data_IF_154462030332
#
_entry.id   IF_154462030332
#
_cell.length_a   1.000
_cell.length_b   1.000
_cell.length_c   1.000
_cell.angle_alpha   90.00
_cell.angle_beta   90.00
_cell.angle_gamma   90.00
#
_symmetry.space_group_name_H-M   'P 1'
#
loop_
_entity.id
_entity.type
_entity.pdbx_description
1 polymer ?
#
# COMPACT_ATOMS: atom_id res chain seq x y z
N UNK A 1 -14.55 15.83 -19.54
CA UNK A 1 -14.05 14.59 -19.11
C UNK A 1 -12.84 14.61 -18.64
N UNK A 2 -12.84 14.56 -17.62
CA UNK A 2 -11.21 14.44 -16.40
C UNK A 2 -10.57 13.19 -16.85
N UNK A 3 -9.50 13.05 -17.41
CA UNK A 3 -8.72 11.72 -17.37
C UNK A 3 -7.81 11.27 -16.04
N UNK A 4 -8.52 10.55 -14.67
CA UNK A 4 -7.90 10.39 -13.62
C UNK A 4 -6.95 9.10 -13.76
N UNK A 5 -5.84 9.41 -13.47
CA UNK A 5 -4.80 7.92 -13.28
C UNK A 5 -4.82 7.74 -11.89
N UNK A 6 -5.18 6.30 -11.79
CA UNK A 6 -4.62 5.66 -10.94
C UNK A 6 -3.24 5.61 -9.76
N UNK A 7 -2.82 5.05 -8.61
CA UNK A 7 -2.05 4.88 -8.14
C UNK A 7 -1.09 3.89 -8.52
N UNK A 8 -1.64 2.64 -9.46
CA UNK A 8 -1.24 1.88 -9.93
C UNK A 8 -0.93 2.41 -11.70
N UNK A 9 -0.94 3.36 -12.10
CA UNK A 9 -0.93 3.32 -13.65
C UNK A 9 0.76 4.19 -13.62
N UNK A 10 0.54 5.45 -12.33
CA UNK A 10 2.03 6.43 -11.80
C UNK A 10 3.11 5.30 -11.44
N UNK A 11 2.53 4.48 -10.75
CA UNK A 11 3.43 3.46 -10.68
C UNK A 11 4.16 2.60 -11.25
N UNK A 12 3.67 2.36 -12.60
CA UNK A 12 4.02 1.95 -13.93
C UNK A 12 4.88 2.63 -14.90
N UNK A 13 4.26 4.08 -14.92
CA UNK A 13 5.32 4.98 -15.13
C UNK A 13 6.44 5.61 -14.27
N UNK A 14 6.40 5.60 -13.51
CA UNK A 14 7.61 5.86 -12.74
C UNK A 14 8.74 4.73 -12.74
N UNK A 15 8.18 3.31 -13.03
CA UNK A 15 9.09 2.00 -13.22
C UNK A 15 9.81 1.66 -14.66
N UNK A 16 8.71 2.37 -15.46
CA UNK A 16 9.30 2.61 -17.07
C UNK A 16 10.59 3.81 -17.27
N UNK A 17 10.02 4.63 -16.22
CA UNK A 17 11.07 6.01 -16.41
C UNK A 17 12.47 5.58 -15.66
N UNK A 18 12.71 5.02 -14.57
CA UNK A 18 14.00 4.14 -13.72
C UNK A 18 14.40 3.24 -15.26
N UNK A 19 13.53 2.06 -15.68
CA UNK A 19 14.08 1.42 -16.70
C UNK A 19 14.77 2.31 -17.59
N UNK A 20 14.18 3.34 -18.47
CA UNK A 20 14.76 4.24 -19.31
C UNK A 20 16.29 4.64 -18.69
N UNK A 21 16.34 4.85 -16.83
CA UNK A 21 17.71 5.58 -16.58
C UNK A 21 17.62 6.80 -16.32
N UNK A 22 16.35 7.31 -15.92
CA UNK A 22 16.20 8.56 -15.41
C UNK A 22 16.64 8.67 -14.14
N UNK A 23 16.89 9.77 -13.55
CA UNK A 23 16.78 10.38 -11.75
C UNK A 23 15.44 10.27 -11.37
N UNK A 24 15.38 10.33 -10.49
CA UNK A 24 13.87 10.18 -10.04
C UNK A 24 13.24 11.78 -9.73
N UNK A 25 14.44 12.95 -9.57
CA UNK A 25 13.82 14.40 -10.10
C UNK A 25 13.84 14.28 -11.61
N UNK A 26 14.01 13.81 -12.56
CA UNK A 26 14.04 13.76 -13.49
C UNK A 26 12.29 13.32 -13.86
N UNK A 27 12.13 11.87 -13.86
CA UNK A 27 10.94 11.72 -13.34
C UNK A 27 10.02 12.36 -12.92
N UNK A 28 10.13 12.81 -11.86
CA UNK A 28 9.08 13.81 -10.86
C UNK A 28 8.71 14.69 -11.54
N UNK A 29 9.76 15.72 -12.47
CA UNK A 29 9.80 16.75 -12.98
C UNK A 29 9.06 16.58 -14.44
N UNK A 30 9.10 15.29 -15.14
CA UNK A 30 7.78 14.79 -16.68
C UNK A 30 7.00 14.91 -15.95
N UNK A 31 7.05 13.50 -15.06
CA UNK A 31 5.52 13.92 -13.80
C UNK A 31 4.21 15.17 -13.65
N UNK A 32 5.09 15.83 -13.30
CA UNK A 32 4.78 17.07 -12.84
C UNK A 32 3.79 17.92 -14.64
N UNK A 33 5.15 17.72 -15.27
CA UNK A 33 4.70 18.52 -16.69
C UNK A 33 3.49 17.87 -17.74
N UNK A 34 3.30 17.06 -17.41
CA UNK A 34 2.11 15.94 -18.35
C UNK A 34 1.17 15.82 -17.05
N UNK A 35 1.29 15.86 -16.32
CA UNK A 35 0.04 15.47 -15.18
C UNK A 35 -0.61 16.72 -14.27
N UNK A 36 0.24 17.70 -13.92
CA UNK A 36 0.13 18.99 -13.29
C UNK A 36 0.07 18.28 -11.84
N UNK A 37 -1.25 18.74 -10.92
CA UNK A 37 -2.11 18.59 -9.63
C UNK A 37 -2.14 17.24 -9.60
N UNK A 38 -2.07 16.44 -10.45
CA UNK A 38 -2.94 15.07 -10.66
C UNK A 38 -1.21 14.22 -10.33
N UNK A 39 -0.35 14.58 -10.45
CA UNK A 39 0.61 13.89 -10.68
C UNK A 39 1.26 13.34 -9.33
N UNK A 40 1.78 12.37 -8.78
CA UNK A 40 2.47 11.39 -7.81
C UNK A 40 3.47 12.50 -6.99
N UNK A 41 3.05 12.56 -5.56
CA UNK A 41 4.29 13.44 -4.90
C UNK A 41 5.77 13.04 -5.51
N UNK A 42 6.26 14.32 -5.00
CA UNK A 42 8.22 13.29 -5.02
C UNK A 42 8.44 12.43 -4.36
N UNK A 43 7.81 12.58 -2.96
CA UNK A 43 8.31 11.32 -2.20
C UNK A 43 7.37 9.74 -2.39
N UNK A 44 6.56 10.09 -3.56
CA UNK A 44 6.14 8.97 -4.15
C UNK A 44 6.55 8.22 -5.04
N UNK A 45 7.51 9.37 -5.73
CA UNK A 45 8.33 9.02 -7.01
C UNK A 45 9.50 8.57 -6.06
N UNK A 46 10.13 8.92 -5.27
CA UNK A 46 11.79 8.74 -4.48
C UNK A 46 11.71 7.07 -3.88
N UNK A 47 10.57 7.17 -3.31
CA UNK A 47 10.29 5.54 -2.79
C UNK A 47 9.69 5.03 -3.40
N UNK A 48 9.04 5.06 -4.74
CA UNK A 48 9.20 3.91 -5.73
C UNK A 48 10.60 3.16 -6.82
N UNK A 49 11.25 4.74 -6.65
CA UNK A 49 12.51 4.59 -7.33
C UNK A 49 13.46 3.78 -6.21
N UNK A 50 13.46 3.64 -4.88
CA UNK A 50 14.23 2.87 -3.55
C UNK A 50 13.68 2.10 -3.61
N UNK A 51 11.91 1.82 -4.19
CA UNK A 51 11.60 0.21 -3.96
C UNK A 51 12.29 -0.62 -5.14
N UNK A 52 12.35 0.00 -6.37
CA UNK A 52 12.68 -0.77 -7.50
C UNK A 52 14.43 -1.00 -7.22
N UNK A 53 15.30 -0.23 -6.71
CA UNK A 53 16.73 -0.49 -6.67
C UNK A 53 17.02 -2.06 -5.40
N UNK A 54 15.69 -2.15 -5.01
CA UNK A 54 15.70 -3.76 -4.42
C UNK A 54 15.13 -4.60 -4.91
N UNK A 55 14.88 -4.85 -6.20
CA UNK A 55 14.03 -5.41 -7.21
C UNK A 55 12.49 -5.44 -7.10
N UNK A 56 11.88 -4.71 -6.28
CA UNK A 56 10.83 -4.37 -6.38
C UNK A 56 10.23 -4.10 -6.81
N UNK A 57 9.89 -5.05 -8.35
CA UNK A 57 8.88 -4.24 -8.95
C UNK A 57 7.24 -3.90 -8.60
N UNK A 58 6.91 -4.36 -7.99
CA UNK A 58 5.18 -4.89 -7.53
C UNK A 58 4.27 -3.33 -8.12
N UNK A 59 4.02 -3.70 -8.81
CA UNK A 59 2.99 -2.75 -9.55
C UNK A 59 1.54 -2.61 -8.32
N UNK A 60 0.96 -3.12 -7.83
CA UNK A 60 0.34 -3.65 -6.66
C UNK A 60 0.56 -3.12 -5.27
N UNK A 61 0.15 -2.38 -4.65
CA UNK A 61 0.10 -2.22 -3.31
C UNK A 61 0.07 -2.80 -2.27
N UNK A 62 1.21 -3.50 -1.58
CA UNK A 62 1.40 -4.27 -0.13
C UNK A 62 0.14 -4.44 0.33
N UNK A 63 -0.97 -5.90 0.67
CA UNK A 63 -2.11 -5.21 1.49
C UNK A 63 -1.52 -4.66 2.43
N UNK A 64 -2.09 -3.42 2.90
CA UNK A 64 -2.10 -2.63 4.28
C UNK A 64 -1.79 -3.51 5.51
N UNK A 65 -0.93 -4.09 6.29
CA UNK A 65 -0.98 -4.78 7.75
C UNK A 65 -1.65 -3.85 8.20
N UNK A 66 -3.11 -3.88 8.05
CA UNK A 66 -4.12 -3.09 9.42
C UNK A 66 -3.77 -3.73 10.70
N UNK A 67 -3.84 -2.81 11.37
CA UNK A 67 -3.45 -3.78 13.15
C UNK A 67 -4.36 -5.20 12.69
N UNK A 68 -3.57 -5.96 13.22
CA UNK A 68 -3.99 -7.70 13.41
C UNK A 68 -5.43 -7.26 13.70
N UNK A 69 -7.03 -7.91 13.46
CA UNK A 69 -7.95 -7.50 13.93
C UNK A 69 -8.04 -8.54 15.05
N UNK A 70 -7.43 -8.42 16.35
CA UNK A 70 -7.79 -8.72 17.47
C UNK A 70 -8.80 -9.89 17.93
N UNK A 71 -9.68 -9.37 17.15
CA UNK A 71 -11.53 -9.99 17.49
C UNK A 71 -11.10 -11.24 16.73
N UNK A 72 -11.26 -12.43 17.78
CA UNK A 72 -12.08 -13.14 17.52
C UNK A 72 -11.95 -13.94 16.01
N UNK A 73 -10.47 -15.32 16.24
CA UNK A 73 -10.59 -16.48 15.91
C UNK A 73 -11.59 -17.39 16.69
N UNK A 74 -12.04 -18.10 15.82
CA UNK A 74 -13.38 -19.25 16.18
C UNK A 74 -13.08 -19.81 17.32
N UNK A 75 -11.73 -20.43 17.60
CA UNK A 75 -10.75 -20.84 18.83
C UNK A 75 -10.87 -20.05 19.92
N UNK A 76 -10.84 -18.56 20.09
CA UNK A 76 -11.42 -17.90 21.21
C UNK A 76 -12.68 -17.77 21.16
N UNK A 77 -13.59 -17.83 20.45
CA UNK A 77 -14.89 -17.81 20.55
C UNK A 77 -15.49 -19.22 21.60
N UNK A 78 -14.56 -20.20 20.81
CA UNK A 78 -15.22 -21.63 21.50
C UNK A 78 -14.63 -21.84 23.20
N UNK A 79 -13.32 -21.35 23.02
CA UNK A 79 -12.37 -21.33 24.81
C UNK A 79 -13.41 -20.61 25.74
N UNK A 80 -14.04 -18.92 25.04
CA UNK A 80 -14.85 -17.92 25.67
C UNK A 80 -16.02 -18.70 26.11
N UNK A 81 -16.59 -19.00 25.30
CA UNK A 81 -18.34 -20.06 25.19
C UNK A 81 -17.64 -21.14 26.24
N UNK A 82 -17.03 -21.75 26.66
CA UNK A 82 -16.76 -23.08 27.28
C UNK A 82 -16.67 -22.23 28.87
N UNK A 83 -15.84 -21.58 28.67
CA UNK A 83 -15.51 -20.95 30.01
C UNK A 83 -16.82 -20.19 30.87
N UNK A 84 -17.71 -19.33 29.71
CA UNK A 84 -19.36 -19.17 30.64
C UNK A 84 -20.46 -20.17 30.58
N UNK A 85 -19.88 -21.50 29.82
CA UNK A 85 -20.59 -22.97 30.42
C UNK A 85 -20.57 -23.52 31.28
N UNK A 86 -19.19 -23.35 32.01
CA UNK A 86 -18.16 -23.59 33.05
C UNK A 86 -18.79 -23.17 34.42
N UNK A 87 -18.46 -21.66 33.90
CA UNK A 87 -18.80 -20.78 35.20
C UNK A 87 -20.06 -19.45 34.50
N UNK A 88 -20.99 -19.52 35.15
CA UNK A 88 -21.77 -18.41 34.46
C UNK A 88 -21.92 -17.30 35.30
N UNK A 89 -21.08 -17.32 36.24
CA UNK A 89 -20.78 -15.96 37.45
C UNK A 89 -19.43 -15.14 36.60
N UNK A 90 -18.67 -15.79 35.61
CA UNK A 90 -17.09 -15.37 35.52
C UNK A 90 -17.43 -13.60 34.81
N UNK A 91 -17.43 -12.53 35.27
CA UNK A 91 -17.12 -11.77 34.36
C UNK A 91 -16.19 -11.01 33.51
N UNK A 92 -16.10 -11.51 32.12
CA UNK A 92 -15.35 -10.41 31.22
C UNK A 92 -15.92 -9.54 30.14
#
# INVERSE_FOLDING_TARGET
MSFQLSREQFRTMILYDWKIGLTYRDSHACLIQAWGEQAPSDHTVFSGFREFQRDNFSVQDVPRSGRPSTSVNEQTINAVRKIIEDDPHSTY
#
